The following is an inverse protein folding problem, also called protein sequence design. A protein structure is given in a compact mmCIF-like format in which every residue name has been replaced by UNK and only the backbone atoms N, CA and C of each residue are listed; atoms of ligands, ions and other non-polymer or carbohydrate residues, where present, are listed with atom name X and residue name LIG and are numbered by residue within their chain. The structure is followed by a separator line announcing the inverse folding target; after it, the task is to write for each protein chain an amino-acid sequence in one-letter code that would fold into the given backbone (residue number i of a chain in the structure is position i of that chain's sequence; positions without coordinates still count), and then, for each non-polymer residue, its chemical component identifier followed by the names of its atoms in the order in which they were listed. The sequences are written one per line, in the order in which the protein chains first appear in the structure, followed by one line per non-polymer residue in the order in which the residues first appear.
data_IF_840708643064
#
_entry.id   IF_840708643064
#
_cell.length_a   1.000
_cell.length_b   1.000
_cell.length_c   1.000
_cell.angle_alpha   90.00
_cell.angle_beta   90.00
_cell.angle_gamma   90.00
#
_symmetry.space_group_name_H-M   'P 1'
#
loop_
_entity.id
_entity.type
_entity.pdbx_description
1 polymer ?
#
# COMPACT_ATOMS: atom_id res chain seq x y z
N UNK A 1 -8.04 -28.09 -2.26
CA UNK A 1 -7.38 -26.97 -2.29
C UNK A 1 -8.95 -25.86 -2.40
N UNK A 2 -9.20 -25.41 -0.74
CA UNK A 2 -10.21 -24.15 -0.95
C UNK A 2 -9.73 -22.91 -1.51
N UNK A 3 -11.04 -22.63 -2.18
CA UNK A 3 -10.76 -21.16 -3.75
C UNK A 3 -11.18 -20.50 -2.31
N UNK A 4 -9.74 -19.37 -2.47
CA UNK A 4 -9.77 -17.98 -1.52
C UNK A 4 -10.79 -17.16 -2.27
N UNK A 5 -11.69 -16.97 -1.70
CA UNK A 5 -12.56 -15.60 -2.35
C UNK A 5 -11.60 -14.51 -2.66
N UNK A 6 -11.17 -14.55 -4.12
CA UNK A 6 -10.48 -14.20 -5.33
C UNK A 6 -11.36 -12.93 -5.71
N UNK A 7 -11.21 -11.61 -4.78
CA UNK A 7 -11.81 -10.57 -5.33
C UNK A 7 -10.09 -10.22 -6.35
N UNK A 8 -10.36 -10.63 -8.05
CA UNK A 8 -9.41 -9.96 -8.80
C UNK A 8 -9.31 -8.58 -8.69
N UNK A 9 -8.10 -7.89 -8.19
CA UNK A 9 -7.76 -7.00 -8.11
C UNK A 9 -7.49 -6.72 -9.73
N UNK A 10 -8.31 -5.43 -10.20
CA UNK A 10 -8.25 -4.64 -11.84
C UNK A 10 -6.71 -4.10 -12.05
N UNK A 11 -6.34 -4.14 -13.50
CA UNK A 11 -5.63 -4.10 -13.95
C UNK A 11 -4.26 -4.40 -13.17
N UNK A 12 -2.88 -3.26 -13.43
CA UNK A 12 -1.89 -2.93 -12.96
C UNK A 12 -2.04 -2.65 -11.65
N UNK A 13 -0.62 -3.34 -10.39
CA UNK A 13 -1.50 -2.60 -9.27
C UNK A 13 -0.41 -1.75 -8.89
N UNK A 14 -0.89 -0.61 -7.78
CA UNK A 14 0.12 0.27 -6.98
C UNK A 14 0.12 0.22 -5.84
N UNK A 15 1.19 -0.52 -5.26
CA UNK A 15 1.78 -0.56 -3.42
C UNK A 15 2.44 0.90 -3.27
N UNK A 16 1.67 1.64 -2.18
CA UNK A 16 2.36 2.98 -2.05
C UNK A 16 2.47 2.93 -0.57
N UNK A 17 4.15 2.54 -0.09
CA UNK A 17 4.56 3.10 1.09
C UNK A 17 5.12 4.18 1.65
N UNK A 18 5.70 3.77 2.66
CA UNK A 18 6.65 4.72 3.36
C UNK A 18 7.97 4.99 3.27
N UNK A 19 8.76 3.71 3.60
CA UNK A 19 9.90 3.50 3.71
C UNK A 19 10.05 2.22 2.95
N UNK A 20 11.88 2.28 2.43
CA UNK A 20 12.37 0.85 2.24
C UNK A 20 12.83 0.29 3.38
N UNK A 21 11.32 -1.23 3.02
CA UNK A 21 11.12 -2.40 4.09
C UNK A 21 9.61 -2.63 4.17
N UNK A 22 8.77 -1.48 4.41
CA UNK A 22 7.62 -1.61 4.43
C UNK A 22 6.88 -3.26 3.51
N UNK A 23 7.43 -3.01 2.03
CA UNK A 23 6.62 -3.81 0.96
C UNK A 23 6.80 -5.45 1.34
N UNK A 24 8.49 -5.72 2.26
CA UNK A 24 9.03 -6.54 2.69
C UNK A 24 8.14 -7.59 3.88
N UNK A 25 7.79 -6.24 4.95
CA UNK A 25 7.14 -6.28 6.13
C UNK A 25 5.60 -6.84 6.39
N UNK A 26 5.48 -5.97 5.23
CA UNK A 26 3.61 -6.06 5.10
C UNK A 26 3.22 -6.24 4.08
N UNK A 27 3.82 -6.45 3.08
CA UNK A 27 3.10 -6.57 1.48
C UNK A 27 3.67 -7.82 0.26
N UNK A 28 4.34 -8.35 1.41
CA UNK A 28 4.97 -9.58 0.90
C UNK A 28 3.56 -10.63 0.22
N UNK A 29 3.29 -11.46 1.49
CA UNK A 29 1.98 -11.98 0.96
C UNK A 29 1.10 -11.66 -0.34
N UNK A 30 1.07 -10.44 -0.77
CA UNK A 30 -0.01 -9.69 -1.59
C UNK A 30 1.18 -9.61 -2.69
N UNK A 31 2.39 -8.79 -2.83
CA UNK A 31 3.10 -8.82 -4.05
C UNK A 31 3.68 -10.31 -4.68
N UNK A 32 3.83 -11.39 -3.67
CA UNK A 32 4.60 -12.89 -4.11
C UNK A 32 2.71 -12.80 -4.98
N UNK A 33 1.71 -13.09 -4.37
CA UNK A 33 0.57 -13.76 -5.09
C UNK A 33 0.59 -13.37 -6.24
N UNK A 34 0.42 -11.65 -6.67
CA UNK A 34 0.44 -11.11 -7.59
C UNK A 34 1.43 -11.45 -8.66
N UNK A 35 2.46 -11.65 -8.72
CA UNK A 35 3.71 -12.41 -9.61
C UNK A 35 3.20 -13.51 -9.79
N UNK A 36 2.83 -14.55 -8.79
CA UNK A 36 2.29 -15.75 -9.34
C UNK A 36 1.34 -15.63 -10.13
N UNK A 37 0.01 -14.88 -10.45
CA UNK A 37 -0.87 -14.23 -11.09
C UNK A 37 -0.60 -14.27 -12.48
N UNK A 38 0.68 -13.55 -12.28
CA UNK A 38 1.36 -12.95 -13.52
C UNK A 38 0.53 -11.12 -13.90
N UNK A 39 0.25 -11.08 -12.50
CA UNK A 39 -0.42 -9.59 -12.80
C UNK A 39 0.62 -8.63 -11.89
N UNK A 40 1.11 -7.79 -12.89
CA UNK A 40 1.75 -6.37 -12.77
C UNK A 40 1.55 -5.77 -11.34
N UNK A 41 2.35 -5.36 -10.48
CA UNK A 41 3.03 -4.85 -9.79
C UNK A 41 3.92 -3.91 -9.84
N UNK A 42 3.22 -2.22 -9.03
CA UNK A 42 4.40 -1.36 -8.99
C UNK A 42 4.93 -1.16 -7.65
N UNK A 43 5.82 -0.44 -7.18
CA UNK A 43 6.00 -0.16 -5.91
C UNK A 43 6.03 1.65 -5.69
N UNK A 44 5.60 2.68 -5.25
CA UNK A 44 6.07 3.15 -4.63
C UNK A 44 6.09 4.27 -3.41
N UNK A 45 7.59 4.21 -3.11
CA UNK A 45 8.06 4.09 -1.67
C UNK A 45 8.58 6.04 -1.68
N UNK A 46 7.82 6.13 -0.97
CA UNK A 46 7.55 8.42 -0.31
C UNK A 46 8.84 8.77 0.00
N UNK A 47 9.73 7.90 0.40
CA UNK A 47 10.83 8.35 1.28
C UNK A 47 11.88 7.28 1.32
N UNK A 48 13.34 7.69 1.19
CA UNK A 48 14.64 6.83 1.01
C UNK A 48 14.48 6.33 2.37
N UNK A 49 14.29 6.85 3.65
CA UNK A 49 14.20 6.48 4.96
C UNK A 49 15.63 6.45 5.57
N UNK A 50 15.95 7.63 5.00
CA UNK A 50 17.68 8.61 5.41
C UNK A 50 17.70 9.06 6.53
N UNK A 51 16.71 8.56 8.11
CA UNK A 51 17.54 9.17 9.14
C UNK A 51 18.38 8.83 9.82
N UNK A 52 18.91 8.08 9.37
CA UNK A 52 20.45 7.40 9.89
C UNK A 52 21.68 7.73 8.27
N UNK A 53 21.15 8.58 7.79
CA UNK A 53 22.37 8.55 6.69
C UNK A 53 22.00 7.52 5.65
N UNK A 54 21.47 6.76 5.81
CA UNK A 54 21.54 5.44 4.79
C UNK A 54 20.49 5.13 3.73
N UNK A 55 19.99 6.55 3.28
CA UNK A 55 19.09 6.73 2.54
C UNK A 55 19.35 6.31 0.78
N UNK A 56 20.97 6.11 0.18
CA UNK A 56 21.14 5.35 -0.87
C UNK A 56 21.38 4.01 -0.60
N UNK A 57 22.05 3.56 0.59
CA UNK A 57 21.46 1.91 0.86
C UNK A 57 20.65 1.29 0.31
N UNK A 58 19.36 1.89 1.28
CA UNK A 58 18.25 1.18 1.60
C UNK A 58 17.38 1.31 -0.04
N UNK A 59 17.53 2.65 -0.68
CA UNK A 59 17.31 2.35 -1.99
C UNK A 59 17.74 1.08 -2.66
N UNK A 60 18.69 0.88 -2.99
CA UNK A 60 19.46 -0.42 -3.76
C UNK A 60 18.63 -1.16 -3.11
N UNK A 61 18.42 -1.42 -1.34
CA UNK A 61 17.92 -2.57 -0.68
C UNK A 61 16.57 -2.86 -1.22
N UNK A 62 15.53 -1.80 -1.51
CA UNK A 62 14.19 -1.71 -1.97
C UNK A 62 14.24 -2.66 -2.94
N UNK A 63 15.11 -2.38 -3.87
CA UNK A 63 15.40 -2.56 -5.51
C UNK A 63 15.54 -4.18 -5.71
N UNK A 64 16.33 -4.33 -4.59
CA UNK A 64 16.71 -5.94 -4.64
C UNK A 64 15.74 -6.89 -3.96
N UNK A 65 15.03 -5.73 -2.59
CA UNK A 65 13.83 -6.96 -2.18
C UNK A 65 12.59 -6.86 -2.78
N UNK A 66 12.64 -5.77 -3.60
CA UNK A 66 10.84 -6.01 -4.65
C UNK A 66 11.29 -6.93 -5.76
N UNK A 67 12.49 -7.37 -6.25
CA UNK A 67 12.85 -8.07 -7.01
C UNK A 67 12.47 -9.61 -6.93
N UNK A 68 12.95 -9.90 -5.34
CA UNK A 68 12.50 -10.76 -4.39
C UNK A 68 10.92 -11.44 -4.74
N UNK A 69 10.46 -10.07 -4.56
CA UNK A 69 8.63 -10.55 -4.15
C UNK A 69 8.03 -9.95 -5.61
N UNK A 70 9.16 -10.03 -6.70
CA UNK A 70 8.16 -10.31 -8.26
C UNK A 70 8.45 -9.00 -9.05
N UNK A 71 8.71 -7.62 -8.21
CA UNK A 71 8.25 -6.34 -8.79
C UNK A 71 9.71 -6.29 -9.92
N UNK A 72 9.94 -5.95 -10.70
CA UNK A 72 10.66 -5.37 -11.70
C UNK A 72 11.14 -3.92 -11.57
N UNK A 73 12.66 -3.84 -11.38
CA UNK A 73 13.29 -2.77 -11.09
C UNK A 73 12.55 -1.31 -11.64
N UNK A 74 12.66 -1.24 -12.75
CA UNK A 74 11.84 -0.37 -13.43
C UNK A 74 9.90 0.00 -12.53
N UNK A 75 9.73 -0.97 -12.25
CA UNK A 75 8.66 -0.85 -11.66
C UNK A 75 8.48 -0.01 -10.34
N UNK A 76 9.37 -0.18 -9.68
CA UNK A 76 10.18 0.84 -8.57
C UNK A 76 10.33 2.74 -8.48
N UNK A 77 9.36 3.21 -8.01
CA UNK A 77 9.47 4.24 -7.88
C UNK A 77 9.62 4.69 -6.53
N UNK A 78 11.08 5.94 -6.17
CA UNK A 78 11.40 5.89 -4.59
C UNK A 78 11.61 7.37 -4.67
N UNK A 79 10.76 7.78 -3.65
CA UNK A 79 10.65 9.54 -3.73
C UNK A 79 11.84 9.92 -2.77
N UNK A 80 12.10 11.06 -2.60
CA UNK A 80 13.12 12.30 -2.14
C UNK A 80 12.59 13.53 -2.19
N UNK A 81 11.62 13.22 -0.86
CA UNK A 81 11.25 14.95 -1.18
C UNK A 81 11.52 15.56 -0.04
N UNK A 82 11.59 17.19 -0.11
CA UNK A 82 12.28 17.79 2.01
C UNK A 82 11.35 17.55 2.83
N UNK A 83 10.38 17.59 2.16
CA UNK A 83 8.95 17.11 3.30
C UNK A 83 8.09 15.91 3.39
N UNK A 84 9.40 14.99 2.75
CA UNK A 84 8.86 13.66 2.52
C UNK A 84 9.96 12.75 3.68
N UNK A 85 10.48 13.74 4.52
CA UNK A 85 11.65 13.25 5.46
C UNK A 85 10.91 12.38 6.34
N UNK A 86 12.03 10.80 6.66
CA UNK A 86 12.22 9.88 7.93
C UNK A 86 12.20 10.59 8.86
N UNK A 87 11.58 10.21 9.86
CA UNK A 87 11.48 10.69 11.26
C UNK A 87 11.59 12.03 11.50
N UNK A 88 10.85 12.72 10.73
CA UNK A 88 10.59 14.49 10.72
C UNK A 88 9.51 14.40 12.11
N UNK A 89 9.51 15.66 12.44
CA UNK A 89 8.59 15.64 13.77
C UNK A 89 7.50 16.50 12.80
N UNK A 90 7.46 16.48 12.10
CA UNK A 90 6.51 17.32 11.23
C UNK A 90 5.62 16.03 10.30
N UNK A 91 4.41 15.78 10.68
CA UNK A 91 3.59 15.12 9.56
C UNK A 91 3.57 15.23 8.13
N UNK A 92 4.11 14.14 7.30
CA UNK A 92 3.95 14.51 5.81
C UNK A 92 2.68 15.37 5.14
N UNK A 93 2.65 16.06 4.27
CA UNK A 93 1.67 16.57 4.10
C UNK A 93 0.92 15.90 2.69
N UNK A 94 -0.62 15.72 3.12
CA UNK A 94 -1.42 14.87 2.13
C UNK A 94 -1.35 15.28 0.91
N UNK A 95 -0.96 16.79 0.43
CA UNK A 95 -0.85 17.30 -0.89
C UNK A 95 0.09 16.99 -1.79
N UNK A 96 1.76 17.20 -0.93
CA UNK A 96 2.68 16.65 -1.67
C UNK A 96 2.76 14.97 -2.24
N UNK A 97 2.32 13.98 -0.83
CA UNK A 97 1.38 12.36 -0.85
C UNK A 97 0.89 12.20 -2.10
N UNK A 98 -0.37 13.40 -2.21
CA UNK A 98 -1.10 13.48 -3.56
C UNK A 98 -0.66 13.35 -4.75
N UNK A 99 0.30 14.48 -4.42
CA UNK A 99 0.80 14.67 -6.10
C UNK A 99 1.58 13.32 -6.90
N UNK A 100 2.49 13.17 -5.85
CA UNK A 100 3.61 11.60 -6.61
C UNK A 100 2.47 10.67 -6.72
N UNK A 101 1.78 10.07 -5.58
CA UNK A 101 0.25 9.65 -6.21
C UNK A 101 -0.25 9.08 -7.63
N UNK A 102 -0.61 10.54 -7.65
CA UNK A 102 -0.94 11.13 -9.31
C UNK A 102 -0.21 10.68 -10.28
N UNK A 103 1.05 10.78 -10.28
CA UNK A 103 2.15 10.89 -11.33
C UNK A 103 2.75 9.32 -11.74
N UNK A 104 2.99 8.76 -9.75
CA UNK A 104 3.03 7.16 -9.73
C UNK A 104 1.55 6.69 -10.96
N UNK A 105 0.44 6.56 -10.75
CA UNK A 105 -0.92 6.07 -11.28
C UNK A 105 -0.94 6.68 -12.67
N UNK A 106 -0.68 7.50 -13.22
CA UNK A 106 -0.70 7.81 -14.32
C UNK A 106 0.56 6.99 -14.89
N UNK A 107 2.23 7.02 -14.51
CA UNK A 107 2.90 6.93 -15.13
C UNK A 107 2.81 5.09 -15.47
N UNK A 108 2.45 4.52 -14.39
CA UNK A 108 1.96 3.15 -14.91
C UNK A 108 0.33 2.40 -15.56
N UNK A 109 -0.43 3.39 -15.30
CA UNK A 109 -1.48 3.32 -15.82
C UNK A 109 -2.31 2.39 -14.41
N UNK A 110 -1.72 2.81 -12.95
CA UNK A 110 -2.42 1.58 -12.00
C UNK A 110 -3.74 2.15 -12.28
N UNK A 111 -4.71 0.47 -11.95
CA UNK A 111 -6.27 0.50 -11.91
C UNK A 111 -6.38 0.38 -10.05
N UNK A 112 -5.70 -0.29 -9.34
CA UNK A 112 -5.73 -0.54 -8.32
C UNK A 112 -4.64 0.10 -7.44
N UNK A 113 -5.06 0.43 -6.08
CA UNK A 113 -4.17 1.26 -5.08
C UNK A 113 -4.24 0.61 -3.60
N UNK A 114 -2.28 -0.64 -3.56
CA UNK A 114 -2.99 -0.81 -2.10
C UNK A 114 -1.93 -0.25 -1.27
N UNK A 115 -2.44 0.51 0.03
CA UNK A 115 -1.77 1.16 1.35
C UNK A 115 -1.89 0.78 2.05
N UNK A 116 -1.40 1.51 3.09
CA UNK A 116 -1.56 1.94 4.68
C UNK A 116 -3.30 1.99 4.91
N UNK A 117 -3.63 1.75 6.21
CA UNK A 117 -4.98 2.20 6.74
C UNK A 117 -5.07 3.58 7.60
N UNK A 118 -5.68 4.21 8.04
CA UNK A 118 -5.75 5.03 9.21
C UNK A 118 -4.70 4.38 10.27
N UNK A 119 -4.67 3.71 10.59
CA UNK A 119 -4.53 3.08 11.79
C UNK A 119 -2.38 2.51 11.44
N UNK A 120 -2.24 2.54 10.41
CA UNK A 120 -0.63 2.56 9.96
C UNK A 120 -0.10 1.74 10.74
N UNK A 121 -1.06 -0.07 10.64
CA UNK A 121 0.01 -0.84 11.07
C UNK A 121 0.27 -0.64 12.86
N UNK A 122 0.92 0.17 12.87
CA UNK A 122 1.20 0.14 14.16
C UNK A 122 1.20 1.90 15.07
N UNK A 123 0.75 2.45 14.13
CA UNK A 123 0.12 3.96 14.97
C UNK A 123 1.47 5.03 14.03
N UNK A 124 2.04 4.46 13.34
CA UNK A 124 3.44 5.21 12.36
C UNK A 124 2.99 6.63 11.71
N UNK A 125 3.31 7.38 12.23
CA UNK A 125 2.70 9.20 11.77
C UNK A 125 3.35 9.14 9.45
N UNK A 126 3.93 8.39 9.76
CA UNK A 126 4.15 8.28 8.11
C UNK A 126 3.56 7.44 7.49
N UNK A 127 3.10 6.39 7.78
CA UNK A 127 2.28 5.32 6.80
C UNK A 127 0.87 6.26 7.31
N UNK A 128 0.08 6.40 8.49
CA UNK A 128 -1.12 6.99 8.60
C UNK A 128 -1.10 8.84 7.46
N UNK A 129 0.18 8.98 7.27
CA UNK A 129 0.50 10.23 5.98
C UNK A 129 0.08 9.40 4.64
N UNK A 130 0.83 8.84 4.70
CA UNK A 130 0.67 8.11 2.95
C UNK A 130 -0.87 7.93 3.25
N UNK A 131 -1.63 7.19 3.84
CA UNK A 131 -3.02 6.85 3.95
C UNK A 131 -4.04 8.12 3.87
N UNK A 132 -3.61 9.03 4.13
CA UNK A 132 -3.86 10.56 3.92
C UNK A 132 -4.26 10.97 2.62
N UNK A 133 -2.96 11.20 2.09
CA UNK A 133 -2.14 11.77 1.17
C UNK A 133 -3.16 10.55 0.01
N UNK A 134 -3.61 9.25 -0.24
CA UNK A 134 -3.82 8.39 -1.63
C UNK A 134 -5.67 8.65 -1.30
N UNK A 135 -6.30 9.00 0.18
CA UNK A 135 -7.16 9.32 0.50
C UNK A 135 -7.88 11.23 -0.29
N UNK A 136 -6.95 11.44 0.04
CA UNK A 136 -6.79 13.00 -0.67
C UNK A 136 -6.87 12.98 -2.18
N UNK A 137 -5.90 12.05 -3.40
CA UNK A 137 -5.75 11.88 -4.06
C UNK A 137 -6.83 11.58 -4.51
N UNK A 138 -7.54 10.71 -4.33
CA UNK A 138 -9.03 9.58 -4.71
C UNK A 138 -9.94 10.70 -4.67
N UNK A 139 -10.22 11.61 -3.46
CA UNK A 139 -11.14 12.61 -3.14
C UNK A 139 -11.03 13.52 -5.05
N UNK A 140 -9.62 14.03 -5.02
CA UNK A 140 -9.52 15.10 -5.96
C UNK A 140 -10.00 14.74 -7.60
N UNK A 141 -9.68 13.24 -7.74
CA UNK A 141 -9.71 12.32 -8.57
C UNK A 141 -11.25 12.25 -8.86
N UNK A 142 -12.08 11.91 -8.04
CA UNK A 142 -13.81 12.02 -7.63
C UNK A 142 -14.66 12.90 -8.36
N UNK A 143 -14.32 14.09 -7.89
CA UNK A 143 -14.61 15.77 -7.81
C UNK A 143 -14.60 16.11 -9.20
N UNK A 144 -13.13 15.91 -10.18
CA UNK A 144 -12.28 16.16 -11.18
C UNK A 144 -13.73 15.33 -12.01
N UNK A 145 -14.03 14.09 -11.96
CA UNK A 145 -14.02 13.27 -12.94
C UNK A 145 -16.26 13.44 -13.02
N UNK A 146 -16.68 14.02 -11.68
CA UNK A 146 -17.97 14.64 -11.53
C UNK A 146 -18.35 15.67 -12.26
N UNK A 147 -17.60 16.65 -12.08
CA UNK A 147 -17.50 18.07 -12.58
C UNK A 147 -16.81 18.00 -14.54
N UNK A 148 -16.31 17.15 -14.94
CA UNK A 148 -16.49 16.96 -16.21
C UNK A 148 -17.70 15.93 -16.92
N UNK A 149 -18.83 15.25 -15.88
CA UNK A 149 -19.52 14.67 -16.09
C UNK A 149 -20.79 15.50 -16.30
N UNK A 150 -20.41 16.81 -15.54
CA UNK A 150 -22.01 17.80 -15.47
C UNK A 150 -21.51 18.69 -16.66
N UNK A 151 -20.04 18.76 -16.82
CA UNK A 151 -19.85 19.81 -18.56
C UNK A 151 -20.03 19.16 -19.58
N UNK A 152 -20.69 17.77 -19.97
CA UNK A 152 -20.92 17.22 -21.13
C UNK A 152 -20.12 17.05 -22.01
N UNK A 153 -18.99 17.02 -21.23
CA UNK A 153 -17.50 16.38 -22.06
C UNK A 153 -17.65 15.11 -22.06
N UNK A 154 -17.39 13.95 -23.36
CA UNK A 154 -17.27 13.12 -23.02
C UNK A 154 -15.78 12.46 -22.97
N UNK A 155 -16.11 12.45 -21.28
CA UNK A 155 -14.67 12.26 -20.49
C UNK A 155 -14.05 11.11 -21.23
N UNK A 156 -12.66 11.42 -21.21
CA UNK A 156 -11.86 10.54 -21.43
C UNK A 156 -12.37 9.26 -20.95
N UNK A 157 -11.95 8.43 -21.26
CA UNK A 157 -12.10 6.56 -20.82
C UNK A 157 -11.35 6.82 -19.40
N UNK A 158 -11.33 7.53 -18.25
CA UNK A 158 -10.49 7.51 -16.97
C UNK A 158 -10.69 6.09 -16.53
N UNK A 159 -10.29 4.93 -16.44
CA UNK A 159 -10.52 3.59 -16.25
C UNK A 159 -10.54 3.89 -14.47
N UNK A 160 -11.92 3.17 -14.21
CA UNK A 160 -12.44 3.09 -12.62
C UNK A 160 -11.06 2.89 -11.78
N UNK A 161 -10.55 3.38 -10.92
CA UNK A 161 -9.50 3.41 -10.08
C UNK A 161 -10.14 2.52 -8.65
N UNK A 162 -9.42 1.16 -8.57
CA UNK A 162 -9.93 1.25 -6.92
C UNK A 162 -8.31 1.23 -6.12
N UNK A 163 -8.77 1.35 -4.70
CA UNK A 163 -7.91 1.77 -3.89
C UNK A 163 -8.15 0.85 -2.33
N UNK A 164 -7.67 0.14 -1.44
CA UNK A 164 -7.42 -0.67 -0.13
C UNK A 164 -6.47 -0.59 0.45
N UNK A 165 -6.83 -0.07 1.80
CA UNK A 165 -6.07 0.15 2.80
C UNK A 165 -6.03 -1.46 3.71
N UNK A 166 -4.50 -1.59 3.60
CA UNK A 166 -4.08 -2.75 4.81
C UNK A 166 -4.62 -2.60 6.02
N UNK A 167 -5.02 -3.45 6.78
CA UNK A 167 -5.79 -3.84 8.31
C UNK A 167 -4.68 -3.75 9.24
N UNK A 168 -5.06 -2.64 10.38
CA UNK A 168 -4.45 -2.79 11.18
C UNK A 168 -5.13 -3.37 11.84
N UNK A 169 -4.42 -4.37 12.80
CA UNK A 169 -5.06 -5.30 13.67
C UNK A 169 -3.98 -4.86 14.77
N UNK A 170 -4.82 -5.21 16.13
CA UNK A 170 -4.29 -5.30 17.40
C UNK A 170 -3.01 -5.81 17.71
N UNK A 171 -2.34 -6.15 18.94
CA UNK A 171 -0.72 -6.24 18.94
C UNK A 171 -1.24 -8.41 19.26
N UNK A 172 -1.96 -8.36 19.47
CA UNK A 172 -2.42 -10.35 19.79
C UNK A 172 -1.96 -10.99 18.50
N UNK A 173 -3.26 -10.23 17.58
CA UNK A 173 -3.53 -10.64 16.30
C UNK A 173 -2.44 -10.44 15.63
N UNK A 174 -1.67 -9.06 15.85
CA UNK A 174 -0.24 -8.73 15.04
C UNK A 174 0.65 -9.57 15.05
N UNK A 175 1.22 -10.76 16.10
CA UNK A 175 2.11 -11.44 16.53
C UNK A 175 1.51 -12.98 16.77
N UNK A 176 0.27 -13.04 16.63
CA UNK A 176 -0.09 -14.39 16.40
C UNK A 176 0.56 -15.46 15.36
N UNK A 177 1.45 -14.49 14.13
CA UNK A 177 2.21 -14.98 12.50
C UNK A 177 0.71 -15.83 12.51
N UNK A 178 1.22 -17.12 11.69
CA UNK A 178 0.23 -18.13 10.45
C UNK A 178 -1.10 -18.42 11.40
N UNK A 179 -1.09 -18.21 12.63
CA UNK A 179 -2.17 -18.58 13.28
C UNK A 179 -3.50 -17.63 13.62
N UNK A 180 -2.95 -16.50 12.75
CA UNK A 180 -4.18 -15.43 12.23
C UNK A 180 -4.76 -16.00 11.00
N UNK A 181 -4.47 -16.50 10.01
CA UNK A 181 -4.46 -17.42 9.17
C UNK A 181 -6.69 -17.67 9.46
N UNK A 182 -6.44 -19.00 9.89
CA UNK A 182 -7.78 -19.46 10.02
C UNK A 182 -9.09 -18.21 10.59
N UNK A 183 -8.35 -17.68 11.48
CA UNK A 183 -9.69 -16.67 11.88
C UNK A 183 -9.77 -15.11 10.98
N UNK A 184 -8.27 -14.93 10.63
CA UNK A 184 -8.60 -13.95 9.18
C UNK A 184 -9.39 -14.27 7.82
N UNK A 185 -9.54 -16.12 7.62
CA UNK A 185 -9.92 -16.42 6.61
C UNK A 185 -11.52 -16.56 6.88
N UNK A 186 -11.87 -17.14 7.99
CA UNK A 186 -13.44 -16.73 8.51
C UNK A 186 -14.22 -15.18 8.86
N UNK A 187 -13.49 -14.39 8.84
CA UNK A 187 -13.73 -13.34 8.59
C UNK A 187 -13.48 -12.64 7.66
N UNK A 188 -13.05 -13.35 6.57
CA UNK A 188 -13.28 -12.36 4.98
C UNK A 188 -14.51 -12.66 4.22
N UNK A 189 -15.20 -13.57 4.58
CA UNK A 189 -16.44 -13.68 3.84
C UNK A 189 -17.38 -12.65 4.55
N UNK A 190 -17.37 -11.55 4.85
CA UNK A 190 -18.03 -10.55 5.17
C UNK A 190 -17.40 -9.55 4.69
N UNK A 191 -18.74 -8.51 4.12
CA UNK A 191 -18.15 -6.94 4.30
C UNK A 191 -17.94 -6.46 5.52
N UNK A 192 -16.15 -5.86 5.45
CA UNK A 192 -16.49 -4.43 4.60
C UNK A 192 -15.27 -4.73 3.98
N UNK A 193 -14.70 -6.20 4.19
CA UNK A 193 -13.14 -6.85 3.63
C UNK A 193 -13.23 -6.52 2.01
N UNK A 194 -12.19 -5.72 1.56
CA UNK A 194 -12.19 -6.17 -0.05
C UNK A 194 -11.42 -6.94 -0.43
N UNK A 195 -10.31 -7.32 -0.14
CA UNK A 195 -9.32 -8.27 -0.34
C UNK A 195 -8.61 -9.12 0.00
N UNK A 196 -8.08 -10.18 0.26
CA UNK A 196 -7.57 -11.07 0.83
C UNK A 196 -6.18 -11.89 0.58
N UNK A 197 -5.17 -12.12 0.82
CA UNK A 197 -3.77 -12.41 0.60
C UNK A 197 -3.43 -13.69 1.31
N UNK A 198 -2.68 -14.43 0.92
CA UNK A 198 -2.34 -14.92 1.88
C UNK A 198 -1.39 -15.72 1.48
N UNK A 199 0.20 -16.33 2.59
CA UNK A 199 1.23 -17.43 2.37
C UNK A 199 1.42 -18.33 3.21
N UNK A 200 1.15 -19.36 3.10
CA UNK A 200 1.57 -20.78 4.57
C UNK A 200 3.57 -20.58 4.50
N UNK A 201 3.63 -19.64 3.88
CA UNK A 201 5.73 -19.57 4.28
C UNK A 201 5.73 -17.82 4.46
N UNK A 202 6.42 -17.58 5.37
CA UNK A 202 7.43 -16.63 5.59
C UNK A 202 8.72 -16.53 4.89
N UNK A 203 9.26 -17.43 4.25
CA UNK A 203 9.97 -17.75 3.57
C UNK A 203 10.20 -16.57 2.63
N UNK A 204 9.65 -16.11 1.64
CA UNK A 204 9.63 -14.79 1.01
C UNK A 204 9.74 -13.61 1.24
N UNK A 205 8.69 -13.74 2.91
CA UNK A 205 8.83 -12.12 3.47
C UNK A 205 10.35 -12.44 3.91
N UNK A 206 10.91 -13.36 4.39
CA UNK A 206 12.14 -13.17 5.38
C UNK A 206 13.28 -12.86 3.91
N UNK A 207 13.30 -13.64 2.97
CA UNK A 207 14.32 -13.70 1.46
C UNK A 207 14.60 -12.11 1.04
N UNK A 208 13.18 -11.08 0.84
CA UNK A 208 12.87 -10.09 0.54
C UNK A 208 13.71 -9.30 1.75
N UNK A 209 13.25 -9.69 3.36
CA UNK A 209 13.66 -8.33 3.84
C UNK A 209 14.95 -8.50 4.22
N UNK A 210 15.81 -10.00 4.32
CA UNK A 210 16.97 -10.30 4.49
C UNK A 210 17.94 -9.60 3.52
N UNK A 211 16.87 -8.87 2.01
CA UNK A 211 18.06 -7.98 1.13
C UNK A 211 17.68 -6.67 1.26
N UNK A 212 17.39 -6.34 2.82
CA UNK A 212 17.56 -5.05 3.32
C UNK A 212 18.65 -5.43 4.53
N UNK A 213 19.64 -5.27 4.25
CA UNK A 213 20.93 -6.05 5.06
C UNK A 213 21.02 -4.77 6.11
N UNK A 214 20.85 -3.23 6.15
CA UNK A 214 20.92 -2.22 6.42
C UNK A 214 19.97 -2.58 8.10
N UNK A 215 18.66 -3.25 7.22
CA UNK A 215 17.58 -2.66 8.34
C UNK A 215 17.14 -4.25 8.96
N UNK A 216 18.28 -5.65 8.65
CA UNK A 216 17.79 -6.55 9.02
C UNK A 216 17.90 -7.15 10.22
N UNK A 217 17.81 -6.17 11.53
CA UNK A 217 18.35 -6.77 12.68
C UNK A 217 17.37 -7.88 13.04
N UNK A 218 17.81 -7.82 14.59
CA UNK A 218 17.46 -8.87 15.55
C UNK A 218 16.06 -8.91 15.77
N UNK A 219 15.21 -7.93 16.06
CA UNK A 219 13.81 -7.97 16.23
C UNK A 219 13.36 -7.39 14.88
N UNK A 220 13.36 -7.33 13.85
CA UNK A 220 13.00 -7.05 12.53
C UNK A 220 13.02 -9.05 12.01
N UNK A 221 14.12 -9.75 12.40
CA UNK A 221 13.90 -11.57 12.56
C UNK A 221 12.88 -11.74 12.86
N UNK A 222 12.46 -11.16 14.15
CA UNK A 222 11.21 -11.76 15.00
C UNK A 222 9.99 -11.29 14.73
N UNK A 223 10.28 -10.10 14.13
CA UNK A 223 8.84 -9.67 12.58
C UNK A 223 8.53 -10.27 12.34
N UNK A 224 9.25 -10.46 10.66
CA UNK A 224 8.95 -12.11 9.56
C UNK A 224 8.63 -12.80 10.36
N UNK A 225 8.90 -13.48 11.46
CA UNK A 225 8.71 -14.90 12.28
C UNK A 225 7.08 -15.09 12.58
N UNK A 226 6.99 -13.70 13.85
CA UNK A 226 6.07 -13.53 14.17
C UNK A 226 5.07 -13.36 13.92
N UNK A 227 4.94 -11.92 13.08
CA UNK A 227 4.12 -10.80 12.25
C UNK A 227 2.79 -11.76 11.77
N UNK A 228 1.49 -11.47 11.67
CA UNK A 228 0.61 -11.94 11.11
C UNK A 228 0.63 -11.29 9.20
N UNK A 229 1.60 -9.77 9.17
CA UNK A 229 1.67 -9.98 7.89
C UNK A 229 2.98 -10.56 6.98
N UNK A 230 3.40 -11.18 7.63
CA UNK A 230 4.59 -12.03 6.40
C UNK A 230 3.55 -13.29 6.09
N UNK A 231 2.34 -13.67 6.26
CA UNK A 231 1.47 -14.44 6.15
C UNK A 231 0.40 -14.39 5.70
N UNK A 232 -0.64 -13.35 6.42
CA UNK A 232 -1.76 -12.64 5.78
C UNK A 232 -1.99 -11.24 5.71
N UNK A 233 -2.57 -10.76 4.48
CA UNK A 233 -2.88 -9.54 4.03
C UNK A 233 -4.07 -9.51 3.98
N UNK A 234 -5.08 -8.69 4.77
CA UNK A 234 -6.63 -8.38 4.64
C UNK A 234 -6.56 -7.11 4.51
N UNK A 235 -7.22 -6.49 3.43
CA UNK A 235 -7.48 -5.15 2.83
C UNK A 235 -9.18 -4.38 3.12
N UNK A 236 -9.02 -3.74 3.57
CA UNK A 236 -10.77 -2.96 3.41
C UNK A 236 -10.68 -1.47 2.12
N UNK A 237 -11.32 -1.61 1.02
CA UNK A 237 -11.99 -0.67 0.26
C UNK A 237 -11.62 0.25 0.83
N UNK A 238 -11.00 1.30 0.35
CA UNK A 238 -10.98 2.75 1.07
C UNK A 238 -12.46 3.72 -0.16
N UNK A 239 -13.58 4.16 1.15
CA UNK A 239 -14.50 4.30 0.83
C UNK A 239 -14.08 6.05 0.24
N UNK A 240 -14.40 6.83 -0.65
CA UNK A 240 -14.87 8.23 -1.07
C UNK A 240 -15.89 8.48 -1.01
N UNK A 241 -16.22 9.19 0.33
CA UNK A 241 -17.68 9.83 0.33
C UNK A 241 -17.62 11.24 -0.25
N UNK A 242 -18.49 11.23 -1.51
CA UNK A 242 -18.87 12.48 -2.41
C UNK A 242 -18.67 13.58 -1.64
N UNK A 243 -18.10 14.57 -2.52
CA UNK A 243 -18.45 15.97 -1.33
C UNK A 243 -19.51 16.34 -1.35
N UNK A 244 -19.65 16.85 -0.27
CA UNK A 244 -21.21 17.65 0.79
C UNK A 244 -21.60 18.38 -0.87
N UNK A 245 -22.90 18.22 -1.26
CA UNK A 245 -23.73 19.38 -2.27
C UNK A 245 -23.58 20.69 -1.43
N UNK A 246 -22.98 21.36 -2.82
CA UNK A 246 -22.68 22.89 -2.53
C UNK A 246 -24.21 23.24 -2.03
N UNK A 247 -23.99 24.59 -1.02
CA UNK A 247 -24.87 25.23 -0.10
C UNK A 247 -26.01 25.63 -0.99
N UNK A 248 -27.31 25.79 -0.41
CA UNK A 248 -28.86 26.04 -1.36
C UNK A 248 -27.70 27.49 -1.90
N UNK A 249 -28.39 27.57 -2.71
CA UNK A 249 -28.05 29.11 -3.50
C UNK A 249 -29.47 29.66 -3.08
N UNK A 250 -29.43 30.77 -2.32
CA UNK A 250 -30.62 31.58 -2.12
C UNK A 250 -30.29 32.74 -3.14
N UNK A 251 -31.69 32.56 -3.73
CA UNK A 251 -32.13 33.38 -4.92
C UNK A 251 -32.96 34.50 -4.07
#
# INVERSE_FOLDING_TARGET
MAATPSYALRGPVGVVIAHPDDESMFFAPTLTTLERRGQRAAVLCLSSGDFYGLGQTRKRELVKACGVLGVEEDDVVIIEHPKLQDGSMEAWPADVVSSHVHDFVQKFGIQTILTFDEGGVSGHSDHTAVNRGVALFLRTRAVTRHTASIAGGSGSSSSALDAFALVTTGMLRKYSGMLDMPWSLATSYGPPLGAFFSSFSARIAWAAMAAHHSQFVWYRRLFVIFSRYAYVNTFTRMHISPPPPPPPQHR
#
